data_IF_097326935505
#
_entry.id   IF_097326935505
#
_cell.length_a   1.000
_cell.length_b   1.000
_cell.length_c   1.000
_cell.angle_alpha   90.00
_cell.angle_beta   90.00
_cell.angle_gamma   90.00
#
_symmetry.space_group_name_H-M   'P 1'
#
loop_
_entity.id
_entity.type
_entity.pdbx_description
1 polymer ?
#
# COMPACT_ATOMS: atom_id res chain seq x y z
N UNK A 1 -22.60 5.02 -12.74
CA UNK A 1 -23.62 4.00 -12.79
C UNK A 1 -24.09 3.48 -14.75
N UNK A 2 -23.94 4.78 -15.33
CA UNK A 2 -23.91 4.09 -16.53
C UNK A 2 -22.39 3.23 -17.17
N UNK A 3 -21.56 3.74 -17.35
CA UNK A 3 -20.62 3.24 -17.42
C UNK A 3 -20.28 1.73 -16.63
N UNK A 4 -20.46 1.66 -15.42
CA UNK A 4 -21.19 0.10 -14.81
C UNK A 4 -21.59 -0.77 -15.74
N UNK A 5 -22.99 0.28 -15.59
CA UNK A 5 -24.52 -0.66 -16.96
C UNK A 5 -23.55 -1.13 -18.33
N UNK A 6 -22.94 -1.01 -18.68
CA UNK A 6 -22.54 -0.54 -20.13
C UNK A 6 -21.54 -1.98 -20.11
N UNK A 7 -20.40 -1.69 -18.70
CA UNK A 7 -19.13 -2.77 -18.55
C UNK A 7 -20.53 -4.24 -18.21
N UNK A 8 -21.29 -4.21 -17.61
CA UNK A 8 -22.02 -5.52 -17.20
C UNK A 8 -22.40 -5.84 -18.08
N UNK A 9 -23.45 -5.29 -18.92
CA UNK A 9 -23.20 -5.39 -20.55
C UNK A 9 -22.87 -6.19 -21.28
N UNK A 10 -21.91 -5.47 -21.50
CA UNK A 10 -20.51 -5.71 -22.25
C UNK A 10 -20.10 -7.66 -22.16
N UNK A 11 -19.27 -7.46 -20.72
CA UNK A 11 -19.29 -8.77 -20.17
C UNK A 11 -20.24 -9.64 -20.16
N UNK A 12 -21.44 -9.56 -20.12
CA UNK A 12 -22.48 -10.60 -20.29
C UNK A 12 -22.85 -11.33 -21.80
N UNK A 13 -22.63 -10.24 -22.82
CA UNK A 13 -23.26 -10.27 -24.37
C UNK A 13 -21.52 -10.75 -24.93
N UNK A 14 -20.81 -10.25 -24.39
CA UNK A 14 -19.17 -10.70 -25.24
C UNK A 14 -18.46 -12.04 -24.60
N UNK A 15 -19.44 -12.20 -23.32
CA UNK A 15 -18.08 -12.96 -22.64
C UNK A 15 -16.64 -12.88 -22.08
N UNK A 16 -16.18 -11.38 -22.53
CA UNK A 16 -14.87 -10.75 -21.90
C UNK A 16 -14.89 -10.25 -20.83
N UNK A 17 -13.87 -10.29 -20.10
CA UNK A 17 -13.48 -9.91 -18.89
C UNK A 17 -13.47 -8.13 -19.10
N UNK A 18 -13.62 -7.48 -18.02
CA UNK A 18 -13.98 -5.92 -18.27
C UNK A 18 -12.96 -5.05 -17.51
N UNK A 19 -11.75 -3.93 -17.78
CA UNK A 19 -11.20 -3.25 -16.52
C UNK A 19 -12.47 -1.81 -16.92
N UNK A 20 -12.40 -1.43 -15.64
CA UNK A 20 -12.75 -0.03 -15.22
C UNK A 20 -11.56 0.74 -14.58
N UNK A 21 -10.64 0.95 -15.15
CA UNK A 21 -9.41 2.28 -14.78
C UNK A 21 -10.29 3.56 -13.90
N UNK A 22 -9.44 3.93 -12.81
CA UNK A 22 -10.60 5.67 -12.70
C UNK A 22 -9.06 5.98 -12.19
N UNK A 23 -8.55 6.87 -12.83
CA UNK A 23 -7.63 7.72 -12.87
C UNK A 23 -7.65 9.39 -12.56
N UNK A 24 -7.16 10.02 -11.87
CA UNK A 24 -7.15 11.57 -11.61
C UNK A 24 -6.22 11.76 -10.17
N UNK A 25 -5.76 13.16 -10.24
CA UNK A 25 -5.12 13.89 -8.86
C UNK A 25 -5.82 13.29 -7.45
N UNK A 26 -4.77 13.33 -6.61
CA UNK A 26 -4.91 12.82 -4.86
C UNK A 26 -5.97 13.85 -4.64
N UNK A 27 -7.22 13.34 -4.28
CA UNK A 27 -8.41 14.10 -3.65
C UNK A 27 -9.82 14.12 -4.89
N UNK A 28 -9.11 13.36 -5.96
CA UNK A 28 -10.48 13.71 -7.36
C UNK A 28 -11.56 12.93 -7.16
N UNK A 29 -11.70 12.07 -5.94
CA UNK A 29 -12.75 11.36 -5.68
C UNK A 29 -13.20 9.74 -6.40
N UNK A 30 -11.59 9.47 -6.69
CA UNK A 30 -11.23 8.10 -7.46
C UNK A 30 -12.07 6.85 -6.25
N UNK A 31 -11.73 6.68 -5.25
CA UNK A 31 -12.44 6.15 -4.66
C UNK A 31 -13.85 5.47 -3.84
N UNK A 32 -14.06 7.09 -3.87
CA UNK A 32 -15.67 7.13 -3.99
C UNK A 32 -16.46 6.73 -5.41
N UNK A 33 -16.26 7.07 -6.43
CA UNK A 33 -16.41 6.48 -7.53
C UNK A 33 -16.09 4.70 -7.46
N UNK A 34 -15.27 4.09 -7.04
CA UNK A 34 -15.03 2.67 -6.78
C UNK A 34 -16.02 2.57 -5.87
N UNK A 35 -16.88 2.93 -4.81
CA UNK A 35 -17.42 3.05 -3.48
C UNK A 35 -18.71 1.94 -4.67
N UNK A 36 -19.31 3.83 -5.43
CA UNK A 36 -19.86 3.92 -6.40
C UNK A 36 -20.46 2.93 -7.31
N UNK A 37 -19.48 2.47 -8.21
CA UNK A 37 -19.51 1.26 -9.00
C UNK A 37 -19.94 -0.10 -8.58
N UNK A 38 -19.51 0.02 -7.13
CA UNK A 38 -19.43 -1.49 -6.11
C UNK A 38 -21.17 -1.69 -5.82
N UNK A 39 -21.25 -0.56 -5.05
CA UNK A 39 -22.65 -0.29 -4.85
C UNK A 39 -24.15 -0.37 -6.52
N UNK A 40 -23.66 -0.51 -7.36
CA UNK A 40 -24.13 -0.20 -8.87
C UNK A 40 -24.47 -1.66 -8.65
N UNK A 41 -23.50 -2.70 -8.96
CA UNK A 41 -23.32 -4.21 -9.05
C UNK A 41 -24.10 -4.84 -7.97
N UNK A 42 -23.62 -4.40 -6.28
CA UNK A 42 -24.43 -4.59 -5.50
C UNK A 42 -26.10 -5.02 -5.50
N UNK A 43 -26.73 -3.44 -6.13
CA UNK A 43 -27.98 -3.69 -6.20
C UNK A 43 -28.71 -4.09 -7.48
N UNK A 44 -27.77 -4.23 -8.58
CA UNK A 44 -28.78 -3.85 -9.89
C UNK A 44 -28.24 -5.91 -10.65
N UNK A 45 -27.17 -6.32 -9.99
CA UNK A 45 -26.88 -7.45 -10.60
C UNK A 45 -28.16 -9.01 -9.71
N UNK A 46 -28.59 -10.28 -10.51
CA UNK A 46 -29.03 -10.84 -9.81
C UNK A 46 -28.16 -11.57 -8.80
N UNK A 47 -29.48 -11.20 -7.40
CA UNK A 47 -29.06 -11.79 -5.99
C UNK A 47 -29.26 -13.57 -6.21
N UNK A 48 -28.46 -14.13 -5.66
CA UNK A 48 -28.87 -15.47 -4.66
C UNK A 48 -28.04 -15.22 -3.37
N UNK A 49 -28.47 -15.79 -2.12
CA UNK A 49 -28.36 -15.56 -0.59
C UNK A 49 -26.89 -15.59 -0.64
N UNK A 50 -26.20 -16.01 -1.35
CA UNK A 50 -24.51 -16.06 -1.51
C UNK A 50 -23.88 -14.78 -2.41
N UNK A 51 -24.86 -14.08 -2.98
CA UNK A 51 -24.39 -13.23 -3.86
C UNK A 51 -24.50 -11.85 -2.52
N UNK A 52 -25.23 -12.12 -1.89
CA UNK A 52 -25.63 -10.83 -0.43
C UNK A 52 -24.35 -10.60 0.07
N UNK A 53 -23.76 -12.14 0.78
CA UNK A 53 -22.38 -11.93 1.01
C UNK A 53 -21.24 -11.90 0.63
N UNK A 54 -21.11 -11.84 -0.44
CA UNK A 54 -19.82 -11.56 -1.33
C UNK A 54 -19.75 -10.14 -1.11
N UNK A 55 -20.85 -9.55 -1.86
CA UNK A 55 -21.37 -8.22 -1.87
C UNK A 55 -20.94 -7.49 -0.56
N UNK A 56 -21.71 -7.94 0.58
CA UNK A 56 -21.26 -7.24 1.68
C UNK A 56 -19.59 -7.37 2.17
N UNK A 57 -19.06 -8.60 2.04
CA UNK A 57 -17.82 -8.32 1.80
C UNK A 57 -16.69 -7.61 1.44
N UNK A 58 -17.25 -7.54 0.43
CA UNK A 58 -16.57 -6.67 -0.71
C UNK A 58 -16.64 -5.17 -0.11
N UNK A 59 -17.91 -4.60 -0.09
CA UNK A 59 -17.93 -3.18 0.62
C UNK A 59 -17.51 -3.17 1.84
N UNK A 60 -17.74 -3.88 2.75
CA UNK A 60 -16.90 -4.32 4.48
C UNK A 60 -15.14 -4.30 4.32
N UNK A 61 -15.04 -4.87 3.19
CA UNK A 61 -13.28 -4.73 2.99
C UNK A 61 -12.49 -3.24 2.58
N UNK A 62 -13.72 -2.67 2.38
CA UNK A 62 -13.04 -1.05 2.27
C UNK A 62 -12.69 0.13 3.59
N UNK A 63 -13.54 -0.32 4.75
CA UNK A 63 -13.02 0.49 5.62
C UNK A 63 -11.59 -0.17 6.29
N UNK A 64 -11.57 -1.57 6.30
CA UNK A 64 -10.58 -2.19 6.86
C UNK A 64 -9.22 -1.49 5.96
N UNK A 65 -9.60 -1.80 4.53
CA UNK A 65 -8.10 -1.68 3.68
C UNK A 65 -7.80 -0.27 4.25
N UNK A 66 -8.73 1.37 3.97
CA UNK A 66 -8.50 2.50 4.22
C UNK A 66 -7.73 2.95 5.60
N UNK A 67 -8.08 1.59 6.31
CA UNK A 67 -7.54 2.07 8.01
C UNK A 67 -6.16 1.86 8.07
N UNK A 68 -5.72 0.51 7.07
CA UNK A 68 -4.21 0.15 7.23
C UNK A 68 -3.62 0.68 5.48
N UNK A 69 -4.35 1.42 4.91
CA UNK A 69 -3.70 1.91 3.53
C UNK A 69 -3.64 3.42 3.25
N UNK A 70 -4.36 4.05 4.08
CA UNK A 70 -4.72 5.37 3.71
C UNK A 70 -4.06 6.06 4.91
N UNK A 71 -3.69 7.07 4.70
CA UNK A 71 -3.52 8.15 5.46
C UNK A 71 -3.52 9.74 4.87
N UNK A 72 -3.56 10.99 5.99
CA UNK A 72 -3.67 12.37 5.86
C UNK A 72 -2.30 13.09 5.47
N UNK A 73 -2.18 13.24 3.90
CA UNK A 73 -1.24 14.58 3.51
C UNK A 73 -1.97 15.81 3.40
N UNK A 74 -1.31 16.48 3.16
CA UNK A 74 -0.99 17.89 2.36
C UNK A 74 -2.65 18.33 1.25
N UNK A 75 -3.15 17.26 0.54
CA UNK A 75 -3.72 17.25 -0.27
C UNK A 75 -5.22 17.01 -0.10
N UNK A 76 -4.74 15.17 1.13
CA UNK A 76 -6.26 14.63 0.86
C UNK A 76 -6.12 14.20 2.28
N UNK A 77 -7.39 14.30 3.58
CA UNK A 77 -7.42 13.67 4.90
C UNK A 77 -7.53 12.65 4.47
N UNK A 78 -7.78 11.77 3.49
CA UNK A 78 -7.87 9.94 3.79
C UNK A 78 -7.33 9.78 2.34
N UNK A 79 -5.73 10.05 2.06
CA UNK A 79 -5.11 9.35 0.90
C UNK A 79 -4.82 8.23 0.86
N UNK A 80 -5.50 7.06 -0.31
CA UNK A 80 -4.97 5.63 -0.17
C UNK A 80 -3.60 5.88 -0.68
N UNK A 81 -2.52 5.32 0.69
CA UNK A 81 -1.33 4.86 -0.28
C UNK A 81 -0.63 3.60 -0.60
N UNK A 82 -1.22 3.03 -1.17
CA UNK A 82 -1.11 1.93 -1.75
C UNK A 82 -1.99 1.90 -3.37
N UNK A 83 -1.59 1.19 -4.16
CA UNK A 83 -2.62 1.01 -5.60
C UNK A 83 -3.62 -0.20 -5.00
N UNK A 84 -4.78 -0.51 -5.44
CA UNK A 84 -5.68 -1.49 -5.12
C UNK A 84 -6.29 -1.83 -6.88
N UNK A 85 -6.58 -3.13 -6.62
CA UNK A 85 -7.22 -3.59 -8.14
C UNK A 85 -8.20 -4.52 -7.91
N UNK A 86 -9.24 -4.32 -7.53
CA UNK A 86 -10.70 -5.23 -7.49
C UNK A 86 -10.98 -5.86 -8.55
N UNK A 87 -10.91 -7.05 -8.39
CA UNK A 87 -11.86 -8.41 -9.49
C UNK A 87 -13.36 -8.58 -8.78
N UNK A 88 -14.23 -8.64 -9.79
CA UNK A 88 -15.40 -8.97 -9.42
C UNK A 88 -15.69 -10.12 -10.16
N UNK A 89 -15.87 -11.41 -9.90
CA UNK A 89 -16.30 -12.76 -10.44
C UNK A 89 -17.61 -12.67 -10.44
N UNK A 90 -17.68 -12.81 -11.72
CA UNK A 90 -19.64 -13.30 -12.55
C UNK A 90 -19.37 -14.79 -13.03
N UNK A 91 -20.66 -15.42 -12.37
CA UNK A 91 -21.41 -17.01 -12.88
C UNK A 91 -21.79 -16.38 -14.55
N UNK A 92 -21.60 -17.54 -15.32
CA UNK A 92 -22.53 -17.09 -16.89
C UNK A 92 -23.88 -16.86 -16.46
N UNK A 93 -24.19 -16.38 -15.45
CA UNK A 93 -25.79 -15.70 -15.82
C UNK A 93 -26.01 -14.42 -15.17
N UNK A 94 -24.61 -14.15 -14.73
CA UNK A 94 -23.99 -12.27 -14.60
C UNK A 94 -24.37 -12.47 -12.87
N UNK A 95 -24.10 -13.01 -12.63
CA UNK A 95 -24.62 -13.17 -10.67
C UNK A 95 -23.03 -13.17 -10.15
N UNK A 96 -22.71 -12.36 -9.12
CA UNK A 96 -21.56 -11.45 -8.72
C UNK A 96 -21.64 -13.06 -7.30
N UNK A 97 -19.98 -13.65 -7.44
CA UNK A 97 -20.11 -15.30 -7.33
C UNK A 97 -18.69 -14.96 -5.97
N UNK A 98 -17.56 -14.24 -6.30
CA UNK A 98 -16.82 -13.96 -5.97
C UNK A 98 -15.86 -12.60 -5.95
N UNK A 99 -14.67 -12.65 -5.59
CA UNK A 99 -13.63 -11.43 -5.93
C UNK A 99 -12.63 -12.10 -5.68
N UNK A 100 -12.16 -10.68 -5.85
CA UNK A 100 -10.16 -10.94 -5.68
C UNK A 100 -9.34 -9.34 -5.78
N UNK A 101 -9.05 -8.92 -4.76
CA UNK A 101 -7.96 -7.88 -4.62
C UNK A 101 -6.37 -8.02 -4.35
N UNK A 102 -5.77 -7.74 -5.44
CA UNK A 102 -4.13 -7.06 -5.45
C UNK A 102 -3.95 -5.38 -5.01
N UNK A 103 -2.92 -5.55 -4.10
CA UNK A 103 -2.51 -4.65 -3.71
C UNK A 103 -1.06 -4.13 -4.50
N UNK A 104 -0.61 -2.72 -4.55
CA UNK A 104 0.28 -2.68 -4.88
C UNK A 104 0.89 -1.67 -4.41
N UNK A 105 2.80 -1.47 -4.00
CA UNK A 105 3.39 -0.20 -3.56
C UNK A 105 3.01 0.64 -2.67
N UNK A 106 2.24 -0.18 -1.21
CA UNK A 106 2.32 0.67 0.20
C UNK A 106 3.14 0.89 0.49
N UNK A 107 2.76 2.30 0.60
CA UNK A 107 4.02 3.53 1.36
C UNK A 107 4.62 3.14 2.62
N UNK A 108 5.54 1.84 2.45
CA UNK A 108 6.17 1.44 3.76
C UNK A 108 7.23 2.78 4.85
N UNK A 109 7.21 3.52 4.26
CA UNK A 109 8.21 4.41 4.84
C UNK A 109 7.74 5.28 5.57
N UNK A 110 5.79 5.67 5.32
CA UNK A 110 5.06 6.07 6.11
C UNK A 110 5.43 5.68 7.49
N UNK A 111 5.18 4.51 8.01
CA UNK A 111 5.68 3.97 9.42
C UNK A 111 6.02 4.68 10.15
N UNK A 112 7.46 5.08 9.50
CA UNK A 112 8.21 5.31 10.92
C UNK A 112 8.56 6.57 10.43
N UNK A 113 8.13 7.19 9.12
CA UNK A 113 8.18 8.71 8.94
C UNK A 113 6.77 9.59 8.50
N UNK A 114 6.54 11.04 8.34
CA UNK A 114 6.06 11.59 8.33
C UNK A 114 6.59 12.75 8.11
N UNK A 115 5.81 13.27 6.53
CA UNK A 115 6.29 14.76 6.62
C UNK A 115 5.51 16.35 7.70
N UNK A 116 6.15 16.89 7.91
CA UNK A 116 4.84 17.95 8.72
C UNK A 116 3.61 18.45 7.79
N UNK A 117 2.75 18.22 8.87
CA UNK A 117 1.65 18.77 8.55
C UNK A 117 0.86 17.03 8.04
N UNK A 118 1.67 15.77 8.10
CA UNK A 118 1.11 14.67 7.89
C UNK A 118 0.84 13.77 8.79
N UNK A 119 0.01 12.64 8.90
CA UNK A 119 -0.14 11.55 9.48
C UNK A 119 0.28 10.31 8.98
N UNK A 120 0.37 9.65 9.97
CA UNK A 120 0.72 7.82 10.04
C UNK A 120 -0.42 7.25 9.14
N UNK A 121 -0.73 5.67 9.49
CA UNK A 121 -1.84 5.25 8.98
C UNK A 121 -3.05 5.39 9.83
N UNK A 122 -4.13 5.71 9.53
CA UNK A 122 -5.45 5.73 10.11
C UNK A 122 -5.35 5.11 11.64
N UNK A 123 -5.25 3.15 11.15
CA UNK A 123 -5.20 2.51 12.01
C UNK A 123 -4.57 2.58 13.41
N UNK A 124 -3.65 3.34 13.16
CA UNK A 124 -2.96 3.41 14.89
C UNK A 124 -3.35 4.12 15.34
N UNK A 125 -4.08 5.82 14.70
CA UNK A 125 -5.42 6.77 15.73
C UNK A 125 -6.77 6.22 15.93
N UNK A 126 -6.97 5.52 14.87
CA UNK A 126 -8.42 4.43 15.57
C UNK A 126 -8.32 3.82 16.76
N UNK A 127 -7.59 2.80 16.54
CA UNK A 127 -6.99 1.86 17.71
C UNK A 127 -6.73 2.48 19.38
N UNK A 128 -5.81 3.62 19.17
CA UNK A 128 -5.41 4.20 20.17
C UNK A 128 -6.89 5.30 21.04
N UNK A 129 -7.41 5.56 20.47
CA UNK A 129 -8.47 6.87 20.04
C UNK A 129 -10.14 6.04 20.72
N UNK A 130 -10.02 5.20 19.55
CA UNK A 130 -11.55 4.23 19.61
C UNK A 130 -11.28 2.72 20.69
N UNK A 131 -10.03 2.06 20.80
CA UNK A 131 -10.10 0.90 21.85
C UNK A 131 -10.53 1.14 23.14
N UNK A 132 -11.10 0.07 23.63
CA UNK A 132 -11.57 0.22 24.95
C UNK A 132 -10.47 0.02 25.89
N UNK A 133 -10.45 0.59 27.11
CA UNK A 133 -9.66 0.46 28.50
C UNK A 133 -8.60 -1.10 28.94
N UNK A 134 -9.44 -2.16 28.61
CA UNK A 134 -8.83 -3.23 28.67
C UNK A 134 -8.02 -3.74 27.24
N UNK A 135 -8.27 -3.71 25.84
CA UNK A 135 -7.83 -3.43 24.69
C UNK A 135 -6.05 -2.75 24.92
N UNK A 136 -6.39 -1.39 25.29
CA UNK A 136 -5.02 -0.89 25.11
C UNK A 136 -4.25 -0.96 26.24
N UNK A 137 -4.91 -1.78 27.78
CA UNK A 137 -4.06 -2.26 28.63
C UNK A 137 -3.05 -3.45 28.15
N UNK A 138 -4.29 -4.62 27.39
CA UNK A 138 -3.86 -5.39 26.79
C UNK A 138 -2.42 -5.66 25.87
N UNK A 139 -2.77 -4.07 24.70
CA UNK A 139 -1.89 -3.77 24.16
C UNK A 139 -0.57 -3.20 24.72
N UNK A 140 -0.86 -2.52 25.83
CA UNK A 140 0.11 -1.88 26.16
C UNK A 140 -0.02 -0.14 25.89
N UNK A 141 -0.69 -0.03 25.59
CA UNK A 141 -0.70 1.52 24.45
C UNK A 141 -1.65 2.32 25.78
N UNK A 142 -1.10 3.56 25.28
CA UNK A 142 -1.95 4.80 25.70
C UNK A 142 -2.86 5.15 24.95
N UNK A 143 -3.80 6.62 25.37
CA UNK A 143 -4.27 7.37 25.18
C UNK A 143 -3.84 8.41 23.54
N UNK A 144 -2.85 8.92 24.36
CA UNK A 144 -1.68 9.72 24.03
C UNK A 144 -1.53 9.85 22.64
N UNK A 145 -1.45 9.93 21.46
CA UNK A 145 -0.39 9.50 20.62
C UNK A 145 0.40 10.39 20.32
N UNK A 146 0.81 11.82 21.22
CA UNK A 146 2.06 12.15 21.38
C UNK A 146 3.26 11.13 22.37
N UNK A 147 2.68 10.16 22.67
CA UNK A 147 4.02 9.00 23.78
C UNK A 147 4.00 8.40 22.70
N UNK A 148 4.39 8.68 21.10
CA UNK A 148 4.30 7.25 20.20
C UNK A 148 5.38 8.59 19.12
N UNK A 149 6.62 7.76 19.47
CA UNK A 149 8.20 8.84 18.24
C UNK A 149 7.12 8.65 16.64
N UNK A 150 6.10 7.23 16.08
CA UNK A 150 5.93 7.21 14.80
C UNK A 150 4.80 8.15 14.78
N UNK A 151 4.22 8.24 15.27
CA UNK A 151 3.02 9.25 15.33
C UNK A 151 3.04 10.82 15.27
N UNK A 152 4.21 10.85 15.92
CA UNK A 152 4.25 12.94 15.76
C UNK A 152 5.04 13.27 15.24
N UNK A 153 5.92 13.08 13.86
CA UNK A 153 6.88 12.90 13.28
C UNK A 153 6.40 14.42 12.61
N UNK A 154 5.09 14.18 11.87
CA UNK A 154 3.73 14.98 11.10
C UNK A 154 3.88 16.24 11.73
N UNK A 155 3.78 16.12 13.03
CA UNK A 155 3.00 17.36 14.07
C UNK A 155 1.59 17.42 13.92
N UNK A 156 1.19 16.31 13.86
CA UNK A 156 -0.65 15.81 13.58
C UNK A 156 -0.97 14.93 13.51
N UNK A 157 -1.83 14.92 15.03
CA UNK A 157 -2.64 13.99 15.73
C UNK A 157 -3.61 13.56 15.31
N UNK A 158 -4.56 14.83 15.29
CA UNK A 158 -5.88 15.41 14.83
C UNK A 158 -5.83 15.71 13.64
N UNK A 159 -7.12 15.66 12.79
CA UNK A 159 -7.78 15.86 12.04
C UNK A 159 -9.30 16.15 12.05
N UNK A 160 -9.61 17.72 11.41
CA UNK A 160 -10.90 17.94 11.78
C UNK A 160 -12.14 17.11 11.11
N UNK A 161 -11.94 16.55 9.58
CA UNK A 161 -12.81 15.78 9.36
C UNK A 161 -12.78 14.58 9.35
N UNK A 162 -12.21 14.22 10.63
CA UNK A 162 -11.84 12.09 11.13
C UNK A 162 -12.36 12.30 12.22
N UNK A 163 -12.96 11.03 12.81
CA UNK A 163 -13.46 10.86 13.85
C UNK A 163 -12.87 9.15 14.29
N UNK A 164 -11.81 9.20 14.74
CA UNK A 164 -10.65 7.84 14.76
C UNK A 164 -11.48 7.05 15.65
N UNK A 165 -12.03 7.38 16.46
CA UNK A 165 -12.73 6.77 17.75
C UNK A 165 -14.45 5.96 16.97
N UNK A 166 -14.92 6.65 15.91
CA UNK A 166 -16.45 6.01 15.17
C UNK A 166 -15.49 5.15 14.26
N UNK A 167 -14.27 5.53 13.34
CA UNK A 167 -14.05 4.87 12.61
C UNK A 167 -13.65 3.30 12.78
N UNK A 168 -12.77 3.38 14.22
CA UNK A 168 -12.25 2.15 14.60
C UNK A 168 -13.44 1.22 14.87
N UNK A 169 -14.73 1.73 15.47
CA UNK A 169 -15.99 1.03 15.30
C UNK A 169 -16.45 0.46 14.13
N UNK A 170 -16.59 1.40 12.86
CA UNK A 170 -16.13 0.67 11.54
C UNK A 170 -15.92 -0.58 10.95
N UNK A 171 -14.21 -0.03 11.69
CA UNK A 171 -13.45 -1.60 11.08
C UNK A 171 -13.13 -1.69 11.94
N UNK A 172 -13.76 -2.33 13.11
CA UNK A 172 -13.86 -3.05 14.15
C UNK A 172 -14.93 -4.45 13.57
N UNK A 173 -15.66 -3.80 13.40
CA UNK A 173 -17.07 -4.27 12.81
C UNK A 173 -17.24 -5.01 11.68
N UNK A 174 -16.23 -4.15 10.24
CA UNK A 174 -16.11 -4.81 9.21
C UNK A 174 -15.24 -6.03 9.59
N UNK A 175 -14.30 -6.11 10.07
CA UNK A 175 -13.12 -6.82 10.59
C UNK A 175 -14.36 -8.62 11.07
N UNK A 176 -15.10 -8.29 11.33
CA UNK A 176 -16.15 -9.41 11.88
C UNK A 176 -17.09 -10.39 10.38
N UNK A 177 -17.23 -8.79 9.63
CA UNK A 177 -18.69 -9.28 8.32
C UNK A 177 -17.37 -9.97 7.57
N UNK A 178 -15.95 -9.69 7.29
CA UNK A 178 -15.18 -10.66 6.49
C UNK A 178 -14.23 -11.69 6.74
N UNK A 179 -14.89 -11.79 7.74
CA UNK A 179 -14.33 -13.07 8.23
C UNK A 179 -13.32 -13.32 9.42
N UNK A 180 -12.81 -12.41 9.56
CA UNK A 180 -11.70 -12.35 11.05
C UNK A 180 -12.08 -12.90 12.19
N UNK A 181 -11.62 -14.03 12.62
CA UNK A 181 -11.76 -14.25 13.79
C UNK A 181 -11.52 -13.49 15.05
N UNK A 182 -12.19 -13.69 16.24
CA UNK A 182 -11.20 -12.89 17.71
C UNK A 182 -10.12 -13.03 17.49
N UNK A 183 -9.55 -14.47 17.60
CA UNK A 183 -7.70 -14.68 17.25
C UNK A 183 -6.87 -13.68 16.28
N UNK A 184 -7.57 -13.66 15.58
CA UNK A 184 -6.79 -12.96 13.73
C UNK A 184 -7.15 -11.40 14.59
N UNK A 185 -8.37 -11.14 14.51
CA UNK A 185 -7.95 -9.56 15.34
C UNK A 185 -7.47 -9.58 16.16
N UNK A 186 -7.29 -9.89 17.71
CA UNK A 186 -6.28 -9.92 18.51
C UNK A 186 -4.74 -10.04 17.93
N UNK A 187 -4.49 -11.03 16.98
CA UNK A 187 -3.07 -11.03 16.24
C UNK A 187 -2.61 -9.62 15.63
N UNK A 188 -3.41 -9.43 14.89
CA UNK A 188 -3.32 -8.22 14.20
C UNK A 188 -3.57 -6.95 14.98
N UNK A 189 -4.05 -6.70 16.16
CA UNK A 189 -3.56 -5.50 16.97
C UNK A 189 -2.57 -5.53 17.79
N UNK A 190 -1.71 -6.91 17.99
CA UNK A 190 -0.80 -7.27 18.71
C UNK A 190 0.17 -6.97 17.87
N UNK A 191 0.01 -6.81 16.76
CA UNK A 191 1.43 -6.69 15.91
C UNK A 191 1.45 -4.92 15.70
N UNK A 192 0.17 -4.27 15.21
CA UNK A 192 -0.23 -2.61 15.59
C UNK A 192 0.45 -1.98 16.73
N UNK A 193 0.16 -2.21 17.39
CA UNK A 193 0.68 -2.01 19.09
C UNK A 193 2.54 -2.38 19.14
N UNK A 194 2.80 -3.33 18.46
CA UNK A 194 4.58 -3.75 17.99
C UNK A 194 5.16 -2.66 17.22
N UNK A 195 4.09 -2.79 16.44
CA UNK A 195 5.34 -1.48 15.59
C UNK A 195 4.99 -0.44 16.16
N UNK A 196 4.03 0.19 17.18
CA UNK A 196 4.11 1.80 17.95
C UNK A 196 5.24 1.64 18.98
N UNK A 197 5.38 -0.05 19.59
CA UNK A 197 6.56 0.17 20.84
C UNK A 197 8.08 0.71 20.18
N UNK A 198 7.85 -0.57 18.89
CA UNK A 198 8.81 -0.41 18.12
C UNK A 198 9.70 0.75 17.98
N UNK A 199 9.10 2.09 17.91
CA UNK A 199 9.49 3.56 17.34
C UNK A 199 9.91 4.05 18.68
N UNK A 200 9.66 3.61 20.00
CA UNK A 200 9.67 4.33 21.20
C UNK A 200 10.79 3.45 21.68
N UNK A 201 11.41 2.53 21.13
CA UNK A 201 12.67 1.91 21.50
C UNK A 201 14.00 2.87 21.31
N UNK A 202 15.07 3.21 22.37
CA UNK A 202 15.80 3.98 22.22
C UNK A 202 17.14 2.97 22.57
N UNK A 203 18.08 3.63 21.57
CA UNK A 203 19.58 2.70 21.81
C UNK A 203 20.43 3.99 22.38
N UNK A 204 21.00 3.71 22.84
CA UNK A 204 22.42 4.34 23.66
C UNK A 204 23.94 3.90 23.34
N UNK A 205 25.13 4.12 22.94
CA UNK A 205 26.34 3.93 23.07
C UNK A 205 27.03 3.51 24.01
N UNK A 206 27.71 2.10 23.56
CA UNK A 206 28.25 1.06 24.82
C UNK A 206 29.74 2.32 25.30
N UNK A 207 30.48 1.68 25.98
CA UNK A 207 32.25 2.24 25.88
C UNK A 207 32.89 2.40 25.02
N UNK A 208 32.36 0.75 23.54
CA UNK A 208 33.30 0.71 23.21
C UNK A 208 32.30 1.71 21.73
N UNK A 209 31.19 1.98 21.27
CA UNK A 209 30.33 2.57 20.58
C UNK A 209 29.67 2.00 20.20
N UNK A 210 28.84 1.04 20.15
CA UNK A 210 28.12 -0.19 20.26
C UNK A 210 26.74 0.24 20.72
N UNK A 211 26.11 -0.60 19.39
CA UNK A 211 24.47 0.17 20.58
C UNK A 211 23.65 -1.00 21.33
N UNK A 212 23.34 -0.41 22.58
CA UNK A 212 22.57 -0.96 23.63
C UNK A 212 21.11 -0.27 23.91
N UNK A 213 20.04 -1.26 24.00
CA UNK A 213 18.91 -0.79 24.41
C UNK A 213 18.59 -0.84 25.55
N UNK A 214 18.11 0.70 25.68
CA UNK A 214 17.74 1.35 27.24
C UNK A 214 16.73 0.76 28.20
N UNK A 215 15.34 0.45 27.26
CA UNK A 215 14.18 0.04 27.66
C UNK A 215 13.86 -0.98 27.88
N UNK A 216 14.18 -2.10 29.11
CA UNK A 216 13.74 -3.37 29.34
C UNK A 216 12.29 -3.86 29.06
N UNK A 217 11.79 -2.66 29.82
CA UNK A 217 10.26 -3.13 29.88
C UNK A 217 9.67 -3.18 28.60
N UNK A 218 10.21 -1.94 27.65
CA UNK A 218 9.42 -1.96 26.16
C UNK A 218 10.05 -3.37 25.31
N UNK A 219 11.41 -3.74 25.40
CA UNK A 219 11.73 -5.15 24.74
C UNK A 219 10.70 -6.52 25.45
N UNK A 220 10.33 -6.44 26.72
CA UNK A 220 9.76 -7.38 27.19
C UNK A 220 7.89 -7.44 26.99
N UNK A 221 7.62 -5.89 26.80
CA UNK A 221 6.32 -5.77 26.15
C UNK A 221 6.38 -6.34 24.50
N UNK A 222 7.37 -6.17 23.70
CA UNK A 222 7.16 -6.66 22.45
C UNK A 222 7.95 -8.18 22.30
N UNK A 223 7.98 -8.67 23.16
CA UNK A 223 8.77 -10.33 22.95
C UNK A 223 7.50 -10.72 23.20
N UNK A 224 6.49 -10.14 24.14
CA UNK A 224 5.00 -10.49 24.37
C UNK A 224 4.16 -10.30 23.06
N UNK A 225 3.64 -9.30 22.68
CA UNK A 225 3.35 -8.91 21.19
C UNK A 225 3.48 -9.89 20.34
N UNK A 226 5.02 -9.66 20.34
CA UNK A 226 5.48 -10.51 18.55
C UNK A 226 5.37 -12.05 19.20
N UNK A 227 5.55 -12.58 20.37
CA UNK A 227 5.55 -13.79 20.34
C UNK A 227 7.04 -14.31 20.46
N UNK A 228 8.03 -13.40 20.46
CA UNK A 228 9.50 -13.93 20.28
C UNK A 228 10.36 -14.00 21.68
N UNK A 229 11.29 -14.47 21.65
CA UNK A 229 12.43 -14.25 22.68
C UNK A 229 13.00 -13.15 22.83
N UNK A 230 12.81 -12.31 24.19
CA UNK A 230 13.60 -10.74 24.26
C UNK A 230 14.96 -10.81 24.02
N UNK A 231 15.17 -11.89 24.90
CA UNK A 231 17.41 -11.78 24.36
C UNK A 231 17.49 -11.79 22.54
N UNK A 232 17.04 -12.62 22.21
CA UNK A 232 17.11 -13.07 20.22
C UNK A 232 16.63 -11.88 19.50
N UNK A 233 14.92 -11.27 20.06
CA UNK A 233 15.22 -9.41 19.39
C UNK A 233 16.10 -8.58 19.97
N UNK A 234 16.47 -8.19 20.78
CA UNK A 234 17.48 -7.48 21.63
C UNK A 234 18.78 -7.67 20.68
N UNK A 235 19.70 -8.97 20.38
CA UNK A 235 20.64 -8.75 19.66
C UNK A 235 20.57 -8.62 18.02
N UNK A 236 18.91 -8.67 17.57
CA UNK A 236 18.62 -9.14 16.46
C UNK A 236 18.51 -7.58 15.85
N UNK A 237 18.15 -6.48 16.69
CA UNK A 237 18.44 -5.15 16.88
C UNK A 237 19.56 -4.21 16.90
N UNK A 238 20.72 -5.29 17.50
CA UNK A 238 21.99 -4.19 18.12
C UNK A 238 22.84 -5.13 16.65
N UNK A 239 22.91 -5.90 16.41
CA UNK A 239 23.76 -6.87 15.71
C UNK A 239 23.21 -6.87 14.37
N UNK A 240 24.29 -7.46 13.31
CA UNK A 240 24.19 -7.90 12.27
C UNK A 240 25.03 -9.37 11.68
N UNK A 241 24.17 -10.46 11.27
CA UNK A 241 24.96 -11.53 10.83
C UNK A 241 25.47 -11.08 9.32
N UNK A 242 26.91 -11.37 9.14
CA UNK A 242 27.77 -10.75 7.68
C UNK A 242 27.71 -12.62 7.91
N UNK A 243 27.50 -13.50 6.51
CA UNK A 243 27.68 -14.61 5.75
C UNK A 243 28.95 -14.68 5.19
N UNK A 244 29.96 -15.05 5.19
CA UNK A 244 31.08 -14.40 4.42
C UNK A 244 31.80 -15.99 3.88
N UNK A 245 32.45 -16.36 3.04
CA UNK A 245 32.78 -18.01 2.50
C UNK A 245 32.13 -18.86 3.47
N UNK A 246 31.50 -18.97 4.00
CA UNK A 246 30.84 -20.16 4.83
C UNK A 246 30.94 -19.66 6.00
N UNK A 247 31.43 -18.91 6.76
CA UNK A 247 31.35 -18.69 8.17
C UNK A 247 31.03 -17.61 8.18
N UNK A 248 30.29 -17.82 9.73
CA UNK A 248 29.24 -17.17 10.12
C UNK A 248 29.58 -16.30 11.33
N UNK A 249 29.37 -14.44 10.89
CA UNK A 249 30.31 -13.55 11.84
C UNK A 249 28.89 -12.82 12.40
N UNK A 250 28.75 -12.73 13.51
CA UNK A 250 28.01 -11.70 13.88
C UNK A 250 29.09 -10.57 14.87
N UNK A 251 28.47 -9.43 14.46
CA UNK A 251 29.09 -7.79 14.26
C UNK A 251 28.15 -7.12 15.07
N UNK A 252 28.23 -6.18 16.03
CA UNK A 252 27.84 -5.00 16.50
C UNK A 252 27.43 -3.93 15.82
N UNK A 253 26.35 -3.27 15.47
CA UNK A 253 25.96 -2.04 15.27
C UNK A 253 25.83 -0.89 16.18
N UNK A 254 26.39 -0.17 15.56
CA UNK A 254 26.26 1.44 16.06
C UNK A 254 24.99 1.84 16.07
N UNK A 255 24.78 3.06 16.75
CA UNK A 255 23.51 3.64 17.40
C UNK A 255 22.82 3.79 15.72
N UNK A 256 23.05 4.72 15.00
CA UNK A 256 22.32 4.98 13.99
C UNK A 256 21.94 3.57 13.28
N UNK A 257 22.73 2.77 12.97
CA UNK A 257 22.34 1.51 11.76
C UNK A 257 21.84 0.80 13.07
N UNK A 258 21.49 0.92 14.11
CA UNK A 258 20.35 0.24 15.13
C UNK A 258 19.08 0.93 14.83
N UNK A 259 19.38 1.97 14.77
CA UNK A 259 17.78 3.19 14.55
C UNK A 259 17.22 2.47 13.10
N UNK A 260 18.06 2.32 11.91
CA UNK A 260 17.82 2.02 10.54
C UNK A 260 17.21 0.49 11.08
N UNK A 261 18.01 -0.62 11.33
CA UNK A 261 17.62 -2.03 11.76
C UNK A 261 16.56 -1.69 12.19
N UNK A 262 15.41 -1.04 13.38
CA UNK A 262 14.32 -0.96 14.03
C UNK A 262 13.41 -0.49 13.49
N UNK A 263 13.75 0.70 12.56
CA UNK A 263 13.08 1.36 11.62
C UNK A 263 12.77 0.05 10.07
N UNK A 264 13.39 -0.25 9.66
CA UNK A 264 13.20 -1.28 8.83
C UNK A 264 12.57 -2.48 9.05
N UNK A 265 12.92 -3.07 10.44
CA UNK A 265 11.79 -3.95 11.04
C UNK A 265 10.44 -3.90 11.45
N UNK A 266 9.99 -2.63 11.82
CA UNK A 266 8.82 -1.86 11.72
C UNK A 266 8.35 -1.73 10.18
N UNK A 267 8.86 -1.34 9.32
CA UNK A 267 8.19 -0.90 7.86
C UNK A 267 7.74 -2.71 7.54
N UNK A 268 8.81 -3.50 7.53
CA UNK A 268 8.58 -5.00 7.44
C UNK A 268 7.16 -5.60 7.94
N UNK A 269 7.35 -5.50 8.81
CA UNK A 269 6.00 -6.32 9.91
C UNK A 269 5.25 -5.38 9.35
N UNK A 270 4.84 -4.25 9.41
CA UNK A 270 3.81 -3.59 8.88
C UNK A 270 3.53 -3.93 7.52
N UNK A 271 3.86 -4.01 6.56
CA UNK A 271 3.61 -4.19 4.97
C UNK A 271 3.39 -5.68 5.22
N UNK A 272 4.24 -6.73 5.94
CA UNK A 272 3.93 -8.00 5.30
C UNK A 272 2.65 -8.38 6.51
N UNK A 273 2.33 -7.35 7.47
CA UNK A 273 1.03 -7.75 8.14
C UNK A 273 -0.34 -6.64 7.01
N UNK A 274 0.19 -6.03 6.16
CA UNK A 274 -0.61 -5.16 4.84
C UNK A 274 -1.16 -6.60 4.26
N UNK A 275 -0.06 -7.09 3.59
CA UNK A 275 -0.29 -8.47 2.28
C UNK A 275 -0.93 -9.17 2.86
N UNK A 276 -0.94 -9.79 4.39
CA UNK A 276 -1.64 -10.77 5.31
C UNK A 276 -2.94 -10.36 5.19
N UNK A 277 -2.89 -9.40 6.01
CA UNK A 277 -4.62 -8.82 5.46
C UNK A 277 -5.38 -8.74 4.38
N UNK A 278 -4.81 -8.54 2.86
CA UNK A 278 -5.64 -8.58 1.67
C UNK A 278 -5.59 -9.95 1.29
N UNK A 279 -4.69 -10.84 1.98
CA UNK A 279 -4.70 -12.32 1.45
C UNK A 279 -5.94 -12.96 2.48
N UNK A 280 -5.80 -12.44 3.57
CA UNK A 280 -7.39 -13.00 4.55
C UNK A 280 -8.49 -12.34 4.08
N UNK A 281 -8.58 -10.77 3.61
CA UNK A 281 -9.58 -10.86 2.86
C UNK A 281 -10.04 -11.74 1.51
N UNK A 282 -9.41 -11.63 1.22
CA UNK A 282 -9.08 -12.31 0.02
C UNK A 282 -9.69 -14.23 -0.30
N UNK A 283 -9.37 -14.53 1.31
CA UNK A 283 -9.80 -15.85 1.44
C UNK A 283 -11.37 -15.89 1.73
N UNK A 284 -12.04 -14.81 2.33
CA UNK A 284 -13.22 -14.57 2.22
C UNK A 284 -14.33 -14.27 1.36
N UNK A 285 -13.49 -13.33 -0.01
CA UNK A 285 -14.09 -12.94 -0.82
C UNK A 285 -14.32 -14.33 -2.39
N UNK A 286 -13.10 -15.46 -1.80
CA UNK A 286 -12.82 -16.35 -2.91
C UNK A 286 -14.14 -17.46 -2.82
N UNK A 287 -14.35 -17.62 -4.45
CA UNK A 287 -15.71 -18.14 -5.09
C UNK A 287 -15.44 -19.85 -4.35
N UNK A 288 -16.58 -20.31 -3.78
CA UNK A 288 -16.25 -21.68 -3.34
C UNK A 288 -17.09 -22.71 -3.66
N UNK A 289 -17.64 -22.97 -5.09
CA UNK A 289 -17.43 -23.91 -5.89
C UNK A 289 -16.20 -24.55 -6.11
N UNK A 290 -16.03 -25.89 -6.25
CA UNK A 290 -15.10 -26.65 -6.85
C UNK A 290 -15.42 -27.33 -7.84
N UNK A 291 -16.55 -26.89 -8.70
CA UNK A 291 -16.51 -27.30 -9.96
C UNK A 291 -15.81 -26.83 -11.14
N UNK A 292 -14.43 -26.37 -10.99
CA UNK A 292 -14.13 -25.41 -11.72
C UNK A 292 -13.30 -26.20 -12.91
N UNK A 293 -14.07 -26.33 -14.02
CA UNK A 293 -13.16 -26.52 -15.07
C UNK A 293 -12.72 -25.35 -15.75
N UNK A 294 -11.93 -25.56 -16.70
CA UNK A 294 -11.45 -24.59 -17.74
C UNK A 294 -12.89 -23.92 -18.56
N UNK A 295 -13.83 -24.79 -18.95
CA UNK A 295 -15.14 -24.19 -19.61
C UNK A 295 -16.06 -23.72 -18.96
N UNK A 296 -15.69 -23.78 -17.59
CA UNK A 296 -16.58 -22.52 -16.79
C UNK A 296 -16.03 -21.45 -15.72
N UNK A 297 -14.90 -20.57 -16.06
CA UNK A 297 -14.18 -19.70 -15.72
C UNK A 297 -15.19 -18.06 -14.90
N UNK A 298 -15.36 -17.87 -14.37
CA UNK A 298 -16.23 -16.81 -14.05
C UNK A 298 -15.51 -15.98 -15.12
N UNK A 299 -16.19 -14.75 -15.76
CA UNK A 299 -15.89 -13.61 -16.02
C UNK A 299 -15.71 -11.90 -15.11
N UNK A 300 -14.88 -11.83 -15.31
CA UNK A 300 -14.38 -10.99 -14.36
C UNK A 300 -14.62 -8.87 -14.77
N UNK A 301 -14.98 -8.24 -13.76
CA UNK A 301 -15.20 -6.71 -13.83
C UNK A 301 -14.07 -6.78 -13.04
N UNK A 302 -12.85 -6.32 -13.34
CA UNK A 302 -11.76 -5.00 -12.24
C UNK A 302 -12.03 -3.94 -12.46
N UNK A 303 -11.94 -3.35 -11.01
CA UNK A 303 -11.63 -2.09 -11.16
C UNK A 303 -10.25 -1.68 -10.36
N UNK A 304 -9.71 -0.87 -11.41
CA UNK A 304 -8.25 -0.50 -10.87
C UNK A 304 -8.08 1.36 -10.17
N UNK A 305 -8.04 0.99 -8.89
CA UNK A 305 -8.27 2.56 -7.94
C UNK A 305 -6.69 2.60 -7.72
N UNK A 306 -6.03 3.21 -8.17
CA UNK A 306 -4.55 3.75 -7.90
C UNK A 306 -4.61 5.30 -7.45
N UNK A 307 -3.28 5.24 -6.79
CA UNK A 307 -3.34 6.05 -6.12
C UNK A 307 -3.18 7.65 -7.72
N UNK A 308 -3.14 8.79 -7.04
CA UNK A 308 -3.23 10.07 -8.20
C UNK A 308 -1.73 10.50 -8.23
N UNK A 309 -1.50 11.21 -9.05
CA UNK A 309 0.05 12.50 -9.37
C UNK A 309 0.16 12.99 -8.07
N UNK A 310 0.91 12.80 -7.56
CA UNK A 310 1.58 14.06 -6.45
C UNK A 310 2.61 14.65 -6.34
N UNK A 311 1.89 16.12 -6.08
CA UNK A 311 3.81 16.82 -6.43
C UNK A 311 3.40 17.86 -5.09
N UNK A 312 4.40 17.83 -4.23
CA UNK A 312 4.51 18.83 -2.96
C UNK A 312 5.52 20.01 -3.12
N UNK A 313 5.96 20.14 -2.12
CA UNK A 313 6.79 21.40 -1.91
C UNK A 313 8.36 20.67 -1.86
N UNK A 314 8.44 19.57 -0.96
CA UNK A 314 9.41 18.60 -0.83
C UNK A 314 8.83 17.28 -1.13
N UNK A 315 8.71 16.70 -2.65
CA UNK A 315 9.02 15.07 -3.06
C UNK A 315 10.03 14.23 -2.23
N UNK A 316 9.80 13.21 -2.02
CA UNK A 316 10.55 11.73 -1.64
C UNK A 316 10.61 11.06 -2.77
N UNK A 317 11.35 9.91 -2.58
CA UNK A 317 11.31 8.42 -3.25
C UNK A 317 10.08 8.30 -3.30
N UNK A 318 8.82 8.16 -2.48
CA UNK A 318 7.61 7.75 -2.10
C UNK A 318 6.41 8.26 -3.66
N UNK A 319 7.18 10.19 -3.69
CA UNK A 319 6.05 10.74 -4.51
C UNK A 319 6.82 10.05 -6.26
N UNK A 320 8.03 9.85 -6.53
CA UNK A 320 8.81 9.21 -7.43
C UNK A 320 8.08 7.79 -7.71
N UNK A 321 7.88 6.79 -6.83
CA UNK A 321 7.21 5.76 -7.35
C UNK A 321 5.80 6.00 -7.94
N UNK A 322 4.93 7.08 -7.21
CA UNK A 322 3.55 7.50 -7.22
C UNK A 322 3.51 7.89 -8.88
N UNK A 323 4.04 8.81 -8.97
CA UNK A 323 3.94 9.63 -10.24
C UNK A 323 4.52 8.84 -11.51
N UNK A 324 5.83 7.65 -10.98
CA UNK A 324 6.37 6.83 -12.23
C UNK A 324 5.28 6.03 -12.44
N UNK A 325 4.39 5.45 -11.62
CA UNK A 325 3.28 4.02 -11.84
C UNK A 325 2.12 5.35 -12.41
N UNK A 326 1.92 6.18 -12.00
CA UNK A 326 1.03 6.92 -12.81
C UNK A 326 1.33 7.45 -14.78
N UNK A 327 2.40 7.57 -14.22
CA UNK A 327 3.04 7.84 -16.06
C UNK A 327 2.71 6.19 -16.96
N UNK A 328 2.86 5.27 -16.10
CA UNK A 328 2.84 4.02 -16.66
C UNK A 328 1.92 3.35 -17.23
N UNK A 329 0.59 4.34 -16.31
CA UNK A 329 -0.87 4.19 -16.95
C UNK A 329 -1.45 5.36 -17.59
N UNK A 330 -0.97 6.29 -17.91
CA UNK A 330 -0.91 7.19 -18.70
C UNK A 330 -0.39 6.80 -19.88
N UNK A 331 0.73 6.31 -19.90
CA UNK A 331 1.11 5.20 -21.57
C UNK A 331 0.17 4.74 -22.25
N UNK A 332 -0.48 3.59 -21.25
CA UNK A 332 -0.71 2.71 -21.71
C UNK A 332 -2.43 3.19 -21.86
N UNK A 333 -3.20 4.05 -20.95
CA UNK A 333 -4.07 4.90 -21.73
C UNK A 333 -3.92 5.33 -23.22
N UNK A 334 -3.13 6.01 -23.41
CA UNK A 334 -2.66 6.80 -24.82
C UNK A 334 -2.66 5.65 -25.47
N UNK A 335 -1.84 4.44 -25.26
CA UNK A 335 -1.49 2.99 -26.34
C UNK A 335 -2.72 2.45 -27.09
N UNK A 336 -4.23 2.70 -25.57
CA UNK A 336 -5.12 1.82 -25.74
C UNK A 336 -6.35 3.12 -26.55
N UNK A 337 -6.52 4.29 -26.36
CA UNK A 337 -7.55 4.71 -26.63
C UNK A 337 -7.02 5.56 -27.76
N UNK A 338 -5.79 6.40 -28.07
CA UNK A 338 -5.89 7.02 -28.95
C UNK A 338 -4.72 6.29 -30.55
N UNK A 339 -3.64 5.88 -29.66
CA UNK A 339 -2.80 5.05 -31.00
C UNK A 339 -3.40 3.89 -32.05
N UNK A 340 -4.46 3.40 -30.70
CA UNK A 340 -4.49 1.72 -31.44
C UNK A 340 -6.05 2.54 -32.24
N UNK A 341 -6.73 3.36 -32.05
CA UNK A 341 -7.92 3.75 -32.57
C UNK A 341 -7.48 4.37 -33.88
N UNK A 342 -6.17 5.80 -33.89
CA UNK A 342 -5.26 5.98 -35.17
C UNK A 342 -5.32 5.15 -36.13
N UNK A 343 -4.56 4.32 -35.52
CA UNK A 343 -3.95 2.83 -36.22
C UNK A 343 -4.85 1.44 -37.01
N UNK A 344 -5.91 1.80 -36.45
CA UNK A 344 -7.39 0.96 -36.47
C UNK A 344 -7.93 1.57 -38.27
N UNK A 345 -8.12 3.26 -38.40
CA UNK A 345 -8.77 3.70 -38.88
C UNK A 345 -7.60 3.79 -40.41
N UNK A 346 -6.35 3.58 -40.02
CA UNK A 346 -5.04 3.94 -40.95
C UNK A 346 -5.23 2.71 -42.11
N UNK A 347 -5.59 1.02 -40.86
CA UNK A 347 -5.40 0.11 -41.81
C UNK A 347 -6.49 -0.50 -42.33
N UNK A 348 -7.90 0.36 -41.94
CA UNK A 348 -9.49 0.08 -42.74
C UNK A 348 -9.25 0.95 -43.64
N UNK A 349 -8.13 2.02 -44.09
CA UNK A 349 -8.35 3.00 -45.30
C UNK A 349 -8.99 4.00 -45.24
N UNK A 350 -9.45 4.33 -43.99
CA UNK A 350 -10.32 5.73 -43.56
C UNK A 350 -9.71 6.78 -43.40
N UNK A 351 -10.10 7.39 -44.19
CA UNK A 351 -9.91 9.27 -43.86
C UNK A 351 -9.73 9.72 -42.08
N UNK A 352 -8.56 9.96 -42.08
CA UNK A 352 -8.10 10.01 -40.44
C UNK A 352 -7.48 11.47 -40.56
N UNK A 353 -7.34 12.54 -39.59
CA UNK A 353 -6.43 13.33 -39.43
C UNK A 353 -5.57 13.41 -38.49
N UNK A 354 -4.61 12.80 -38.44
CA UNK A 354 -3.67 12.44 -37.10
C UNK A 354 -3.72 13.33 -36.37
N UNK A 355 -4.12 13.12 -34.67
CA UNK A 355 -3.98 14.27 -33.38
C UNK A 355 -2.34 13.30 -32.90
N UNK A 356 -2.08 14.94 -32.38
CA UNK A 356 -0.86 15.20 -31.76
C UNK A 356 -1.00 14.99 -30.52
N UNK A 357 -0.25 13.99 -29.92
CA UNK A 357 -0.12 13.77 -28.80
C UNK A 357 1.34 13.60 -27.95
N UNK A 358 1.33 14.02 -26.94
CA UNK A 358 2.39 13.92 -26.03
C UNK A 358 2.74 11.92 -25.49
N UNK A 359 3.68 11.82 -25.89
CA UNK A 359 3.97 9.82 -26.09
C UNK A 359 4.86 10.39 -24.74
N UNK A 360 4.44 9.69 -23.51
CA UNK A 360 4.97 9.54 -22.17
C UNK A 360 5.70 8.37 -22.19
N UNK A 361 5.81 7.59 -22.95
CA UNK A 361 6.97 6.46 -23.17
C UNK A 361 8.71 7.01 -22.59
N UNK A 362 9.11 8.42 -23.10
CA UNK A 362 10.28 8.96 -23.34
C UNK A 362 10.28 9.16 -21.92
N UNK A 363 8.86 9.37 -21.07
CA UNK A 363 9.60 9.44 -19.33
C UNK A 363 9.43 8.46 -18.77
N UNK A 364 8.80 6.92 -19.28
CA UNK A 364 8.79 5.96 -18.62
C UNK A 364 10.30 5.21 -19.07
N UNK A 365 10.62 5.42 -19.51
CA UNK A 365 12.22 4.90 -20.28
C UNK A 365 13.15 5.35 -19.49
N UNK A 366 12.96 6.82 -19.39
CA UNK A 366 14.11 7.38 -18.21
C UNK A 366 13.93 6.84 -16.82
N UNK A 367 13.22 6.06 -16.47
CA UNK A 367 12.93 5.91 -15.25
C UNK A 367 12.93 4.16 -14.76
N UNK A 368 12.82 3.48 -15.61
CA UNK A 368 12.98 2.10 -16.31
C UNK A 368 14.12 1.30 -17.01
N UNK A 369 14.44 1.75 -18.00
CA UNK A 369 15.44 1.03 -18.94
C UNK A 369 16.53 0.67 -17.64
N UNK A 370 16.71 -0.77 -18.41
CA UNK A 370 17.66 -1.09 -17.92
C UNK A 370 19.55 -0.82 -18.30
N UNK A 371 20.16 -0.37 -16.73
CA UNK A 371 21.27 0.30 -16.74
C UNK A 371 21.36 1.61 -17.06
N UNK A 372 20.28 2.31 -17.23
CA UNK A 372 19.97 3.85 -17.77
C UNK A 372 19.63 4.74 -17.17
N UNK A 373 18.46 3.52 -16.92
CA UNK A 373 17.37 4.48 -16.19
C UNK A 373 17.62 4.75 -14.53
N UNK A 374 16.78 5.90 -14.15
CA UNK A 374 16.64 5.92 -12.75
C UNK A 374 16.61 4.85 -11.67
N UNK A 375 15.54 4.32 -11.65
CA UNK A 375 16.13 3.04 -10.76
C UNK A 375 17.06 1.88 -11.05
N UNK A 376 17.57 1.91 -12.15
CA UNK A 376 19.18 1.19 -12.18
C UNK A 376 19.89 1.84 -11.82
N UNK A 377 20.35 3.22 -11.72
CA UNK A 377 21.14 3.65 -11.56
C UNK A 377 21.33 3.84 -9.78
N UNK A 378 20.09 4.06 -9.14
CA UNK A 378 19.67 3.78 -7.83
C UNK A 378 20.36 2.55 -7.29
N UNK A 379 19.51 1.29 -7.65
CA UNK A 379 19.71 0.04 -7.60
C UNK A 379 21.74 -0.09 -7.53
N UNK A 380 22.18 0.52 -8.68
CA UNK A 380 23.94 0.49 -8.68
C UNK A 380 24.67 1.28 -7.20
N UNK A 381 24.34 2.45 -6.99
CA UNK A 381 24.80 3.08 -5.84
C UNK A 381 24.17 2.51 -4.82
N UNK A 382 23.00 1.76 -4.60
CA UNK A 382 22.76 1.09 -3.21
C UNK A 382 23.32 -0.38 -2.98
N UNK A 383 24.20 -0.71 -4.64
CA UNK A 383 24.57 -2.64 -3.76
C UNK A 383 26.64 -1.98 -3.69
N UNK A 384 26.82 -0.55 -3.91
CA UNK A 384 28.03 -0.36 -3.89
C UNK A 384 29.02 -0.05 -2.97
N UNK A 385 30.17 -0.81 -2.61
CA UNK A 385 30.86 -1.08 -1.76
C UNK A 385 31.68 1.09 -1.41
N UNK A 386 31.56 1.04 -0.23
CA UNK A 386 31.95 2.29 0.17
C UNK A 386 30.55 3.36 0.44
N UNK A 387 30.94 4.68 0.40
CA UNK A 387 30.30 5.50 1.56
C UNK A 387 29.06 6.40 0.25
N UNK A 388 28.51 5.78 -0.21
CA UNK A 388 27.41 5.78 -1.28
C UNK A 388 26.31 7.08 -0.25
N UNK A 389 25.80 7.68 -0.69
CA UNK A 389 25.64 9.02 -0.42
C UNK A 389 24.14 9.69 -1.19
N UNK A 390 23.31 10.07 -0.88
CA UNK A 390 22.29 10.97 -1.83
C UNK A 390 22.84 11.71 -3.12
N UNK A 391 24.37 12.59 -2.47
CA UNK A 391 25.28 12.92 -3.46
C UNK A 391 25.61 12.13 -4.36
N UNK A 392 26.14 11.18 -4.11
CA UNK A 392 26.62 10.37 -5.00
C UNK A 392 25.99 9.55 -5.67
N UNK A 393 24.55 9.82 -5.54
CA UNK A 393 23.51 9.10 -6.44
C UNK A 393 22.90 10.32 -7.34
N UNK A 394 23.07 11.54 -6.68
CA UNK A 394 22.60 12.69 -7.97
C UNK A 394 23.82 12.78 -8.82
N UNK A 395 25.15 12.95 -8.68
CA UNK A 395 26.43 12.88 -9.48
C UNK A 395 26.58 12.10 -10.27
N UNK A 396 26.15 10.70 -10.70
CA UNK A 396 25.95 9.73 -11.31
C UNK A 396 24.57 10.06 -12.43
N UNK A 397 23.09 10.23 -11.42
CA UNK A 397 22.23 10.38 -12.88
C UNK A 397 22.81 11.82 -13.47
N UNK A 398 23.56 12.58 -13.16
CA UNK A 398 23.75 13.90 -14.27
C UNK A 398 24.87 13.26 -14.81
N UNK A 399 25.42 12.55 -14.63
CA UNK A 399 26.34 12.07 -15.69
C UNK A 399 25.63 10.87 -16.88
N UNK A 400 25.11 10.28 -16.23
CA UNK A 400 24.23 8.55 -17.03
C UNK A 400 23.05 9.62 -17.65
N UNK A 401 22.60 10.42 -17.24
CA UNK A 401 20.78 10.58 -17.91
C UNK A 401 20.88 12.66 -18.27
N UNK A 402 22.01 13.24 -17.91
CA UNK A 402 21.50 14.35 -17.84
C UNK A 402 21.73 15.61 -19.14
N UNK A 403 21.81 14.88 -20.36
CA UNK A 403 21.35 14.98 -21.57
C UNK A 403 20.28 14.70 -21.95
N UNK A 404 19.22 13.89 -20.96
CA UNK A 404 17.83 13.43 -21.34
C UNK A 404 16.74 14.71 -21.24
N UNK A 405 15.91 15.21 -22.08
CA UNK A 405 15.31 16.38 -22.35
C UNK A 405 14.11 16.64 -21.66
N UNK A 406 13.91 15.51 -20.39
CA UNK A 406 13.24 15.36 -19.16
C UNK A 406 13.14 15.47 -18.00
N UNK A 407 14.87 15.63 -18.27
CA UNK A 407 15.90 15.34 -16.56
C UNK A 407 16.43 16.82 -16.57
N UNK A 408 16.27 17.06 -14.88
CA UNK A 408 16.41 18.38 -14.98
C UNK A 408 17.26 18.58 -13.67
N UNK A 409 18.28 19.00 -13.24
CA UNK A 409 18.95 18.87 -11.79
C UNK A 409 18.77 20.35 -11.29
#
# INVERSE_FOLDING_TARGET
YAISDNSYRSMKSEQKDQCILISGESGAGKTEASKKILQYYAVTCPASVRVETVRDRLLQSNPVLEAFGNAKTLRNDNSSRFGKYMDIQFDFRGAPVGGHILNYLLEKSRVVHQNHGERNFHIFYQVIEGGDEDLLRRLGLERNPQSYQYLVKGHCAKVSSINDKNDWKTVHKALSVIDFSNADIEELLNVVASVLHLGNLQCSSDDDGNATITGENQIRLLSRLLGVPGTVLREALTHKKIIAKGEELISPLNVEQAAYARDALAKAIYGRTFTWLVHKINKSLAHRDSTYSDRNRPNVIGLLDIYGFEVFQHNSFEQFCINYCNEKLQQLFIELTLKSEQEEYEAEGIAWEPVQYFNNKIICDLVEEKHKGIISILDEECLRPGDATDLTFLEKLEETVGKHPHFVT
#
